data_IF_110845433864
#
_entry.id   IF_110845433864
#
_cell.length_a   1.000
_cell.length_b   1.000
_cell.length_c   1.000
_cell.angle_alpha   90.00
_cell.angle_beta   90.00
_cell.angle_gamma   90.00
#
_symmetry.space_group_name_H-M   'P 1'
#
loop_
_entity.id
_entity.type
_entity.pdbx_description
1 polymer ?
#
# COMPACT_ATOMS: atom_id res chain seq x y z
N UNK A 1 -5.81 0.24 -10.82
CA UNK A 1 -5.66 -1.03 -9.93
C UNK A 1 -6.07 -1.18 -9.01
N UNK A 2 -6.78 -2.12 -8.77
CA UNK A 2 -7.46 -3.02 -7.39
C UNK A 2 -6.24 -3.89 -6.02
N UNK A 3 -6.42 -3.59 -5.14
CA UNK A 3 -5.41 -4.23 -3.96
C UNK A 3 -5.98 -5.11 -3.22
N UNK A 4 -5.82 -6.16 -3.36
CA UNK A 4 -6.22 -7.25 -2.07
C UNK A 4 -5.15 -7.57 -1.18
N UNK A 5 -5.49 -7.21 0.26
CA UNK A 5 -4.50 -7.62 1.54
C UNK A 5 -5.27 -8.97 1.83
N UNK A 6 -4.05 -9.78 2.18
CA UNK A 6 -4.28 -11.16 2.92
C UNK A 6 -3.28 -11.79 4.10
N UNK A 7 -3.40 -12.23 5.36
CA UNK A 7 -2.36 -12.46 6.07
C UNK A 7 -1.90 -11.40 6.91
N UNK A 8 -2.41 -10.24 7.20
CA UNK A 8 -2.16 -8.95 8.20
C UNK A 8 -2.30 -9.78 9.57
N UNK A 9 -0.81 -9.18 10.13
CA UNK A 9 -0.28 -9.86 11.75
C UNK A 9 -1.65 -9.09 12.32
N UNK A 10 -1.64 -9.72 13.50
CA UNK A 10 -2.76 -9.28 14.32
C UNK A 10 -2.44 -9.57 15.55
N UNK A 11 -2.20 -9.04 16.62
CA UNK A 11 -1.84 -9.26 18.19
C UNK A 11 -2.61 -9.76 19.38
N UNK A 12 -3.90 -10.25 18.60
CA UNK A 12 -4.99 -10.44 19.42
C UNK A 12 -6.35 -9.77 19.53
N UNK A 13 -6.32 -8.37 18.57
CA UNK A 13 -7.58 -7.97 18.21
C UNK A 13 -7.34 -7.80 16.72
N UNK A 14 -8.15 -7.79 15.53
CA UNK A 14 -8.17 -7.45 14.39
C UNK A 14 -8.29 -5.87 14.38
N UNK A 15 -6.97 -5.94 13.25
CA UNK A 15 -6.61 -4.19 13.00
C UNK A 15 -7.94 -3.79 12.54
N UNK A 16 -8.06 -2.22 11.88
CA UNK A 16 -8.85 -1.78 11.44
C UNK A 16 -8.24 -0.90 10.23
N UNK A 17 -7.07 -1.94 9.18
CA UNK A 17 -6.53 -1.40 7.95
C UNK A 17 -6.51 -0.70 7.08
N UNK A 18 -5.75 0.13 6.78
CA UNK A 18 -5.94 1.21 5.28
C UNK A 18 -4.65 1.24 4.90
N UNK A 19 -5.04 1.38 3.75
CA UNK A 19 -3.78 2.11 2.72
C UNK A 19 -3.00 3.24 2.32
N UNK A 20 -2.15 3.09 2.38
CA UNK A 20 -1.59 4.77 2.09
C UNK A 20 -0.53 4.01 1.00
N UNK A 21 -0.70 4.74 -0.07
CA UNK A 21 0.03 5.34 -1.63
C UNK A 21 0.76 5.93 -2.01
N UNK A 22 1.77 6.24 -2.22
CA UNK A 22 3.14 7.48 -2.72
C UNK A 22 3.78 6.92 -4.17
N UNK A 23 3.84 7.60 -5.10
CA UNK A 23 4.73 7.85 -6.00
C UNK A 23 5.87 8.17 -6.21
N UNK A 24 6.88 7.36 -5.86
CA UNK A 24 8.16 7.67 -5.81
C UNK A 24 8.85 7.92 -7.31
N UNK A 25 9.84 8.70 -7.23
CA UNK A 25 10.09 10.42 -6.60
C UNK A 25 8.78 11.15 -6.61
N UNK A 26 8.46 11.61 -5.13
CA UNK A 26 7.35 12.31 -5.03
C UNK A 26 7.90 14.37 -4.32
N UNK A 27 8.64 14.78 -5.31
CA UNK A 27 9.26 15.82 -5.11
C UNK A 27 8.31 16.92 -4.41
N UNK A 28 7.11 16.78 -4.74
CA UNK A 28 5.40 17.83 -4.78
C UNK A 28 5.02 17.42 -3.36
N UNK A 29 5.43 16.42 -2.63
CA UNK A 29 4.38 15.38 -1.92
C UNK A 29 3.30 15.16 -2.10
N UNK A 30 2.35 15.48 -3.44
CA UNK A 30 0.95 15.46 -3.66
C UNK A 30 0.73 14.07 -4.45
N UNK A 31 1.50 13.08 -4.24
CA UNK A 31 1.69 11.78 -4.81
C UNK A 31 0.73 10.85 -3.31
N UNK A 32 0.44 11.03 -2.24
CA UNK A 32 -0.26 10.70 -1.39
C UNK A 32 -1.78 10.30 -1.72
N UNK A 33 -2.07 9.42 -1.35
CA UNK A 33 -3.65 8.48 -1.87
C UNK A 33 -3.43 7.76 -0.36
N UNK A 34 -4.67 8.16 0.42
CA UNK A 34 -5.07 6.99 1.15
C UNK A 34 -6.55 6.27 1.16
N UNK A 35 -6.64 4.89 1.52
CA UNK A 35 -8.37 4.63 1.91
C UNK A 35 -8.98 4.90 3.33
N UNK A 36 -10.05 4.50 2.98
CA UNK A 36 -10.51 4.37 4.37
C UNK A 36 -9.96 2.81 5.02
N UNK A 37 -10.49 2.97 6.10
CA UNK A 37 -9.83 1.93 6.70
C UNK A 37 -10.99 0.87 6.92
N UNK A 38 -10.93 -0.58 6.62
CA UNK A 38 -11.40 -1.35 6.49
C UNK A 38 -11.94 -1.65 8.44
N UNK A 39 -13.22 -1.91 8.39
CA UNK A 39 -13.32 -2.58 10.05
C UNK A 39 -13.06 -3.88 10.52
N UNK A 40 -11.96 -4.06 11.77
CA UNK A 40 -11.86 -5.11 12.01
C UNK A 40 -11.78 -6.67 11.31
N UNK A 41 -10.28 -6.19 10.54
CA UNK A 41 -10.31 -7.31 8.96
C UNK A 41 -9.20 -7.33 8.97
N UNK A 42 -8.47 -8.60 9.00
CA UNK A 42 -6.90 -8.87 8.56
C UNK A 42 -6.71 -9.35 6.89
N UNK A 43 -7.76 -8.96 6.18
CA UNK A 43 -8.09 -9.11 4.63
C UNK A 43 -8.64 -8.11 4.29
N UNK A 44 -8.67 -6.98 4.11
CA UNK A 44 -8.94 -5.67 3.67
C UNK A 44 -8.95 -5.81 1.77
N UNK A 45 -10.22 -5.45 1.16
CA UNK A 45 -10.19 -5.26 -0.05
C UNK A 45 -10.42 -3.61 -0.11
N UNK A 46 -8.96 -3.06 -0.79
CA UNK A 46 -8.53 -1.81 -0.80
C UNK A 46 -9.33 -1.36 -2.06
N UNK A 47 -9.70 -0.22 -2.15
CA UNK A 47 -10.66 0.00 -3.10
C UNK A 47 -10.09 0.95 -4.13
N UNK A 48 -10.54 0.68 -5.83
CA UNK A 48 -9.65 1.01 -6.67
C UNK A 48 -9.24 2.40 -7.35
N UNK A 49 -8.07 2.42 -7.32
CA UNK A 49 -7.72 3.85 -7.94
C UNK A 49 -6.93 3.98 -9.14
N UNK A 50 -7.40 4.67 -9.74
CA UNK A 50 -7.02 5.75 -11.42
C UNK A 50 -6.05 6.29 -11.27
N UNK A 51 -4.70 5.70 -12.04
CA UNK A 51 -3.03 6.45 -11.84
C UNK A 51 -3.67 7.09 -13.31
N UNK A 52 -3.22 8.18 -13.50
CA UNK A 52 -3.65 8.55 -15.06
C UNK A 52 -2.19 9.31 -15.19
N UNK A 53 -0.88 9.00 -14.47
CA UNK A 53 0.21 9.89 -14.22
C UNK A 53 0.97 8.81 -14.70
N UNK A 54 2.37 9.01 -16.16
CA UNK A 54 3.29 8.46 -16.60
C UNK A 54 3.96 7.91 -15.58
N UNK A 55 4.07 6.48 -15.21
CA UNK A 55 4.20 5.49 -14.38
C UNK A 55 5.91 5.44 -14.56
N UNK A 56 6.60 5.97 -16.09
CA UNK A 56 7.56 5.33 -16.73
C UNK A 56 8.61 5.54 -15.81
N UNK A 57 9.72 4.87 -14.97
CA UNK A 57 10.71 4.83 -13.54
C UNK A 57 10.02 5.94 -12.65
N UNK A 58 8.64 5.20 -12.26
CA UNK A 58 7.73 5.47 -10.89
C UNK A 58 8.10 4.42 -9.98
N UNK A 59 8.13 4.37 -8.53
CA UNK A 59 7.97 3.18 -7.63
C UNK A 59 6.82 3.39 -6.51
N UNK A 60 5.71 2.20 -6.92
CA UNK A 60 4.71 2.11 -6.18
C UNK A 60 5.36 2.45 -4.44
N UNK A 61 5.03 3.46 -3.18
CA UNK A 61 5.51 2.57 -2.17
C UNK A 61 4.15 2.60 -1.76
N UNK A 62 3.92 1.51 -0.64
CA UNK A 62 2.45 0.65 -0.68
C UNK A 62 2.79 0.24 1.25
N UNK A 63 1.86 1.39 1.70
CA UNK A 63 1.91 1.06 3.18
C UNK A 63 0.66 0.95 4.00
N UNK A 64 0.67 -0.44 4.27
CA UNK A 64 -0.94 -1.04 4.92
C UNK A 64 -0.75 -0.53 6.46
N UNK A 65 -1.40 0.01 7.08
CA UNK A 65 -1.44 0.53 8.65
C UNK A 65 -2.90 0.40 9.11
N UNK A 66 -2.69 -0.29 10.64
CA UNK A 66 -4.08 0.02 11.23
C UNK A 66 -3.96 1.48 11.96
N UNK A 67 -5.79 1.52 11.42
CA UNK A 67 -6.12 2.96 12.63
C UNK A 67 -6.41 1.96 13.93
N UNK A 68 -5.60 2.60 15.44
CA UNK A 68 -5.00 2.16 15.90
C UNK A 68 -6.65 3.09 16.95
N UNK A 69 -6.68 2.73 18.35
CA UNK A 69 -6.97 3.86 19.78
C UNK A 69 -5.92 4.61 19.89
N UNK A 70 -6.02 5.60 20.01
CA UNK A 70 -5.23 7.21 20.15
C UNK A 70 -4.03 7.34 19.45
N UNK A 71 -4.20 7.65 17.94
CA UNK A 71 -2.98 8.36 16.73
C UNK A 71 -2.27 7.27 16.62
N UNK A 72 -2.51 6.57 17.63
CA UNK A 72 -0.75 5.74 16.92
C UNK A 72 -1.24 4.97 15.69
N UNK A 73 -0.81 5.29 14.87
CA UNK A 73 -1.18 4.29 13.63
C UNK A 73 -0.13 2.60 13.44
N UNK A 74 -0.06 2.10 13.36
CA UNK A 74 0.48 0.43 13.13
C UNK A 74 0.80 0.80 12.01
N UNK A 75 1.99 0.47 11.73
CA UNK A 75 2.26 -0.13 10.20
C UNK A 75 2.40 -1.66 10.07
N UNK A 76 1.57 -2.54 9.81
CA UNK A 76 1.20 -3.70 8.98
C UNK A 76 1.91 -4.87 8.51
N UNK A 77 2.17 -3.57 7.05
CA UNK A 77 3.97 -3.67 6.35
C UNK A 77 3.79 -2.56 4.96
N UNK A 78 4.94 -3.12 4.43
CA UNK A 78 5.01 -2.29 3.60
C UNK A 78 5.38 -3.18 2.35
N UNK A 79 5.90 -2.49 0.88
CA UNK A 79 6.11 -3.03 -0.28
C UNK A 79 6.67 -1.70 -0.88
N UNK A 80 7.42 -1.81 -2.43
CA UNK A 80 7.78 -0.96 -3.44
C UNK A 80 7.17 -1.77 -4.47
N UNK A 81 6.23 -1.18 -5.64
CA UNK A 81 6.09 -1.44 -6.51
C UNK A 81 6.89 -0.83 -7.66
N UNK A 82 7.66 -1.30 -8.28
CA UNK A 82 8.54 -0.62 -9.30
C UNK A 82 7.87 -0.79 -11.18
N UNK A 83 7.37 0.68 -11.16
CA UNK A 83 6.19 0.63 -12.51
C UNK A 83 7.24 0.51 -13.98
N UNK A 84 7.75 -0.69 -14.24
CA UNK A 84 8.57 -0.81 -15.26
C UNK A 84 7.49 -1.81 -16.12
N UNK A 85 7.07 -1.56 -17.34
CA UNK A 85 6.78 -2.23 -17.88
C UNK A 85 5.61 -2.10 -18.49
N UNK A 86 4.63 -1.12 -17.48
CA UNK A 86 3.28 -1.70 -17.58
C UNK A 86 2.26 -0.96 -18.90
N UNK A 87 1.73 -1.58 -19.82
CA UNK A 87 1.71 -1.61 -21.72
C UNK A 87 0.19 -0.87 -21.04
N UNK A 88 0.21 0.56 -21.81
CA UNK A 88 -1.10 0.48 -22.23
C UNK A 88 -1.96 -0.09 -22.22
N UNK A 89 -3.55 -0.42 -21.51
CA UNK A 89 -4.87 -1.33 -21.61
C UNK A 89 -4.33 -2.72 -21.40
N UNK A 90 -3.38 -3.46 -20.89
CA UNK A 90 -3.13 -4.73 -20.17
C UNK A 90 -3.43 -4.14 -18.27
N UNK A 91 -4.14 -5.28 -18.35
CA UNK A 91 -4.43 -5.79 -17.23
C UNK A 91 -3.71 -6.19 -16.33
N UNK A 92 -2.93 -5.51 -15.36
CA UNK A 92 -1.74 -6.10 -14.80
C UNK A 92 -2.16 -6.81 -12.94
N UNK A 93 -1.63 -7.57 -13.20
CA UNK A 93 -2.10 -8.53 -11.43
C UNK A 93 -0.61 -8.92 -10.95
N UNK A 94 -0.65 -8.71 -9.91
CA UNK A 94 0.57 -8.92 -9.54
C UNK A 94 0.55 -9.67 -7.65
N UNK A 95 1.05 -10.45 -7.04
CA UNK A 95 1.08 -10.17 -5.32
C UNK A 95 2.53 -10.12 -5.16
N UNK A 96 2.57 -8.93 -4.17
CA UNK A 96 3.54 -8.27 -3.79
C UNK A 96 3.48 -8.98 -1.83
N UNK A 97 4.66 -9.33 -1.13
CA UNK A 97 5.03 -9.38 -0.14
C UNK A 97 4.92 -8.30 0.63
N UNK A 98 4.42 -8.35 1.79
CA UNK A 98 4.60 -7.10 2.90
C UNK A 98 5.64 -7.31 3.83
N UNK A 99 6.72 -6.43 3.44
CA UNK A 99 7.77 -6.28 4.53
C UNK A 99 7.60 -5.66 5.76
N UNK A 100 7.98 -6.13 6.80
CA UNK A 100 7.86 -5.61 8.45
C UNK A 100 8.55 -4.08 8.10
N UNK A 101 7.63 -3.54 8.94
CA UNK A 101 8.59 -1.90 9.30
C UNK A 101 10.32 -2.33 9.91
N UNK A 102 10.99 -1.62 8.60
CA UNK A 102 12.66 -1.61 8.92
C UNK A 102 13.73 -2.64 8.13
N UNK A 103 12.64 -3.37 7.24
CA UNK A 103 13.47 -4.04 6.44
C UNK A 103 14.19 -4.02 5.17
N UNK A 104 14.26 -2.82 4.80
CA UNK A 104 14.96 -1.96 3.91
C UNK A 104 15.40 -1.20 3.82
N UNK A 105 16.42 -0.39 4.47
CA UNK A 105 17.54 0.54 4.54
C UNK A 105 18.70 -0.01 4.78
N UNK A 106 19.52 -1.02 3.50
CA UNK A 106 20.66 -1.20 3.46
C UNK A 106 20.86 -1.92 1.89
N UNK A 107 20.59 -1.21 1.22
CA UNK A 107 22.08 -1.59 0.02
C UNK A 107 22.43 -0.17 -1.08
#
# INVERSE_FOLDING_TARGET
MVMHIRGLVSDGTDPDPYVKLYLLPDPQKTSKRKTKAARRTCNPTTTRWYLHIYLEQRVIHLRVLGDGAFWENTLLGETFIPMRRLVPGQHWVDWHQLCAAGSDSAH
#
